data_IF_712442854243
#
_entry.id   IF_712442854243
#
_cell.length_a   1.000
_cell.length_b   1.000
_cell.length_c   1.000
_cell.angle_alpha   90.00
_cell.angle_beta   90.00
_cell.angle_gamma   90.00
#
_symmetry.space_group_name_H-M   'P 1'
#
loop_
_entity.id
_entity.type
_entity.pdbx_description
1 polymer ?
#
# COMPACT_ATOMS: atom_id res chain seq x y z
N UNK A 1 -4.94 -40.43 25.99
CA UNK A 1 -4.24 -39.50 26.95
C UNK A 1 -2.50 -39.15 26.62
N UNK A 2 -1.66 -37.88 26.57
CA UNK A 2 -0.31 -38.47 26.50
C UNK A 2 0.20 -38.73 28.07
N UNK A 3 1.20 -39.26 27.57
CA UNK A 3 2.14 -40.15 29.14
C UNK A 3 2.61 -39.04 29.50
N UNK A 4 3.04 -39.13 30.79
CA UNK A 4 3.84 -38.59 31.73
C UNK A 4 4.76 -37.67 30.96
N UNK A 5 6.12 -38.30 30.42
CA UNK A 5 7.41 -38.17 29.75
C UNK A 5 7.04 -37.52 28.10
N UNK A 6 6.10 -37.92 27.42
CA UNK A 6 5.72 -37.59 26.29
C UNK A 6 6.03 -36.02 26.21
N UNK A 7 6.19 -34.89 26.07
CA UNK A 7 6.46 -33.48 26.23
C UNK A 7 7.22 -33.24 25.22
N UNK A 8 8.31 -33.56 24.79
CA UNK A 8 9.00 -33.05 23.11
C UNK A 8 8.17 -33.39 21.90
N UNK A 9 7.81 -34.48 22.62
CA UNK A 9 7.26 -35.29 21.09
C UNK A 9 5.58 -34.43 20.80
N UNK A 10 4.81 -34.10 21.71
CA UNK A 10 4.20 -33.22 21.60
C UNK A 10 4.60 -31.75 21.39
N UNK A 11 5.24 -31.02 21.89
CA UNK A 11 5.87 -29.74 21.20
C UNK A 11 6.43 -29.96 19.49
N UNK A 12 7.27 -31.17 19.40
CA UNK A 12 7.95 -31.24 17.87
C UNK A 12 6.47 -31.64 16.58
N UNK A 13 5.36 -31.80 17.59
CA UNK A 13 4.09 -32.36 16.65
C UNK A 13 3.55 -30.79 16.89
N UNK A 14 3.10 -30.35 17.89
CA UNK A 14 2.34 -28.63 17.47
C UNK A 14 3.12 -28.05 16.48
N UNK A 15 4.55 -27.98 16.72
CA UNK A 15 5.31 -27.00 15.80
C UNK A 15 4.68 -27.54 14.73
N UNK A 16 5.03 -28.86 13.82
CA UNK A 16 4.63 -29.47 13.13
C UNK A 16 3.13 -28.79 12.17
N UNK A 17 2.21 -29.08 12.86
CA UNK A 17 0.77 -28.22 12.40
C UNK A 17 1.08 -26.78 12.58
N UNK A 18 1.99 -25.84 13.22
CA UNK A 18 1.43 -24.46 13.31
C UNK A 18 2.49 -24.41 12.19
N UNK A 19 3.40 -25.15 11.41
CA UNK A 19 3.52 -24.91 10.01
C UNK A 19 2.39 -24.42 9.35
N UNK A 20 1.21 -25.02 8.91
CA UNK A 20 0.13 -25.38 8.43
C UNK A 20 -0.35 -23.99 8.13
N UNK A 21 -0.19 -23.44 9.47
CA UNK A 21 -1.23 -21.72 9.76
C UNK A 21 -0.15 -20.62 8.51
N UNK A 22 -0.81 -20.55 7.88
CA UNK A 22 -0.07 -18.90 6.40
C UNK A 22 0.27 -17.72 7.52
N UNK A 23 -0.13 -17.45 8.74
CA UNK A 23 0.23 -16.01 9.21
C UNK A 23 1.16 -16.49 10.07
N UNK A 24 1.78 -17.61 10.29
CA UNK A 24 3.00 -17.93 11.45
C UNK A 24 3.75 -18.25 10.12
N UNK A 25 3.46 -18.35 8.79
CA UNK A 25 4.44 -19.16 7.98
C UNK A 25 5.29 -17.60 7.38
N UNK A 26 4.03 -16.84 7.56
CA UNK A 26 4.30 -15.96 6.58
C UNK A 26 5.27 -14.75 7.25
N UNK A 27 5.06 -14.41 8.89
CA UNK A 27 5.70 -13.75 9.55
C UNK A 27 7.02 -14.81 9.93
N UNK A 28 6.73 -15.72 10.34
CA UNK A 28 8.31 -16.54 10.37
C UNK A 28 9.49 -16.33 9.85
N UNK A 29 8.77 -16.52 8.07
CA UNK A 29 9.85 -16.36 6.93
C UNK A 29 9.92 -14.81 6.75
N UNK A 30 9.61 -13.75 7.35
CA UNK A 30 9.28 -11.96 7.03
C UNK A 30 9.17 -12.44 5.60
N UNK A 31 7.84 -12.89 4.44
CA UNK A 31 7.88 -12.69 3.81
C UNK A 31 7.21 -11.66 3.09
N UNK A 32 6.33 -10.85 3.75
CA UNK A 32 5.90 -9.96 3.86
C UNK A 32 7.19 -8.80 3.47
N UNK A 33 7.73 -8.67 4.35
CA UNK A 33 8.68 -7.26 4.17
C UNK A 33 9.43 -7.44 3.23
N UNK A 34 10.01 -8.53 2.36
CA UNK A 34 10.46 -9.35 1.13
C UNK A 34 9.60 -8.78 -0.01
N UNK A 35 8.74 -9.21 0.08
CA UNK A 35 7.63 -8.67 -1.05
C UNK A 35 6.95 -7.05 -1.48
N UNK A 36 6.87 -6.64 0.13
CA UNK A 36 6.31 -5.20 -0.15
C UNK A 36 7.34 -3.88 -0.76
N UNK A 37 7.29 -3.54 -1.82
CA UNK A 37 7.86 -2.26 -1.92
C UNK A 37 8.17 -0.81 -1.31
N UNK A 38 7.33 -0.79 0.05
CA UNK A 38 8.17 -0.09 0.84
C UNK A 38 9.07 -0.85 1.95
N UNK A 39 9.31 -1.93 1.18
CA UNK A 39 10.14 -2.72 2.55
C UNK A 39 9.92 -3.05 3.91
N UNK A 40 8.27 -2.92 4.31
CA UNK A 40 7.35 -2.90 5.32
C UNK A 40 7.30 -1.21 6.54
N UNK A 41 8.13 -0.46 5.84
CA UNK A 41 7.85 1.04 6.29
C UNK A 41 6.24 1.18 6.06
N UNK A 42 5.46 2.35 6.98
CA UNK A 42 4.32 2.77 6.82
C UNK A 42 4.36 3.79 5.68
N UNK A 43 4.99 4.46 5.45
CA UNK A 43 4.80 5.60 4.25
C UNK A 43 6.44 5.62 3.56
N UNK A 44 5.90 6.22 2.51
CA UNK A 44 7.45 6.18 1.41
C UNK A 44 7.56 7.17 0.03
N UNK A 45 8.35 8.15 0.28
CA UNK A 45 8.38 9.21 -0.92
C UNK A 45 9.07 8.61 -2.34
N UNK A 46 8.51 9.34 -3.35
CA UNK A 46 8.25 8.88 -4.44
C UNK A 46 8.25 10.20 -5.35
N UNK A 47 8.82 9.71 -6.75
CA UNK A 47 8.01 10.92 -8.10
C UNK A 47 7.62 10.38 -8.92
N UNK A 48 6.27 11.60 -9.09
CA UNK A 48 5.31 11.27 -10.06
C UNK A 48 5.71 10.93 -11.50
N UNK A 49 5.69 9.72 -12.16
CA UNK A 49 6.11 9.46 -13.53
C UNK A 49 4.89 9.79 -14.38
N UNK A 50 3.51 9.50 -14.19
CA UNK A 50 2.39 9.75 -15.03
C UNK A 50 1.35 9.85 -14.14
N UNK A 51 0.30 10.34 -15.17
CA UNK A 51 -1.25 10.46 -14.54
C UNK A 51 -1.91 9.25 -15.01
N UNK A 52 -2.77 8.05 -14.42
CA UNK A 52 -3.20 7.08 -15.06
C UNK A 52 -4.88 6.95 -14.83
N UNK A 53 -5.74 6.43 -15.33
CA UNK A 53 -6.94 6.12 -15.27
C UNK A 53 -7.39 4.91 -15.32
N UNK A 54 -7.81 4.25 -13.68
CA UNK A 54 -8.21 2.66 -13.93
C UNK A 54 -9.42 2.88 -13.63
N UNK A 55 -9.98 1.74 -14.67
CA UNK A 55 -11.76 1.53 -14.76
C UNK A 55 -12.18 0.60 -13.24
N UNK A 56 -13.06 0.96 -12.94
CA UNK A 56 -13.49 0.32 -11.63
C UNK A 56 -13.98 -0.50 -11.73
N UNK A 57 -14.13 -2.44 -11.23
CA UNK A 57 -14.36 -3.18 -11.12
C UNK A 57 -16.12 -3.03 -11.44
N UNK A 58 -16.58 -3.73 -11.88
CA UNK A 58 -17.39 -3.92 -12.44
C UNK A 58 -18.84 -4.73 -10.76
N UNK A 59 -20.01 -3.89 -10.46
CA UNK A 59 -20.90 -3.41 -11.35
C UNK A 59 -20.94 -2.01 -11.32
N UNK A 60 -19.94 -1.29 -11.00
CA UNK A 60 -19.31 0.59 -10.98
C UNK A 60 -19.11 0.63 -12.11
N UNK A 61 -19.45 2.06 -12.84
CA UNK A 61 -18.89 2.84 -13.93
C UNK A 61 -18.15 4.03 -13.79
N UNK A 62 -17.10 4.10 -13.61
CA UNK A 62 -16.14 4.93 -13.03
C UNK A 62 -14.54 4.72 -13.80
N UNK A 63 -13.70 5.99 -13.80
CA UNK A 63 -12.44 6.10 -13.86
C UNK A 63 -11.60 6.30 -12.67
N UNK A 64 -11.48 5.77 -11.91
CA UNK A 64 -10.59 6.09 -10.82
C UNK A 64 -8.90 6.75 -11.26
N UNK A 65 -9.02 8.49 -10.68
CA UNK A 65 -7.83 9.05 -11.26
C UNK A 65 -6.75 8.22 -9.90
N UNK A 66 -5.50 7.98 -10.73
CA UNK A 66 -4.35 7.27 -10.00
C UNK A 66 -3.44 7.84 -10.91
N UNK A 67 -2.26 7.96 -9.97
CA UNK A 67 -0.77 8.29 -10.78
C UNK A 67 0.55 6.94 -10.23
N UNK A 68 1.35 6.93 -11.33
CA UNK A 68 2.34 6.25 -11.32
C UNK A 68 3.65 6.52 -10.56
N UNK A 69 3.90 5.90 -9.76
CA UNK A 69 4.91 6.59 -8.51
C UNK A 69 6.37 5.80 -8.83
N UNK A 70 6.99 6.13 -8.98
CA UNK A 70 8.70 5.82 -8.85
C UNK A 70 8.89 6.22 -7.05
N UNK A 71 9.56 4.94 -6.66
CA UNK A 71 10.21 5.28 -5.33
C UNK A 71 11.46 5.76 -4.96
N UNK A 72 11.42 6.41 -4.20
CA UNK A 72 13.21 7.11 -4.23
C UNK A 72 13.98 5.83 -3.73
N UNK A 73 13.75 5.01 -2.73
CA UNK A 73 14.44 4.45 -2.17
C UNK A 73 14.70 3.84 -2.67
N UNK A 74 13.91 2.91 -3.26
CA UNK A 74 14.46 1.71 -4.30
C UNK A 74 14.02 1.63 -5.92
N UNK A 75 14.01 2.64 -6.35
CA UNK A 75 13.50 2.94 -8.18
C UNK A 75 12.20 2.04 -8.31
N UNK A 76 11.78 0.94 -7.73
CA UNK A 76 10.61 0.60 -8.04
C UNK A 76 9.07 1.27 -7.95
N UNK A 77 8.62 1.12 -9.28
CA UNK A 77 7.20 1.76 -9.47
C UNK A 77 5.90 1.06 -8.51
N UNK A 78 5.08 1.98 -8.65
CA UNK A 78 4.24 1.73 -8.00
C UNK A 78 2.71 1.89 -8.57
N UNK A 79 1.68 2.28 -8.08
CA UNK A 79 0.52 2.72 -8.55
C UNK A 79 -0.25 3.41 -7.09
N UNK A 80 -0.53 4.61 -7.56
CA UNK A 80 -1.03 4.97 -6.25
C UNK A 80 -2.19 5.68 -6.85
N UNK A 81 -3.76 5.91 -5.56
CA UNK A 81 -4.79 6.47 -5.97
C UNK A 81 -4.62 8.10 -5.40
N UNK A 82 -5.52 8.85 -5.73
CA UNK A 82 -5.24 10.25 -5.61
C UNK A 82 -6.77 10.54 -5.08
N UNK A 83 -7.06 10.17 -4.05
CA UNK A 83 -8.23 10.74 -2.84
C UNK A 83 -8.28 12.15 -3.09
N UNK A 84 -10.20 12.18 -2.93
CA UNK A 84 -10.43 13.68 -3.48
C UNK A 84 -10.67 14.17 -4.44
N UNK A 85 -11.96 14.55 -4.76
CA UNK A 85 -12.62 15.32 -5.92
C UNK A 85 -11.70 16.23 -6.31
N UNK A 86 -11.52 16.06 -7.36
CA UNK A 86 -10.43 17.26 -8.32
C UNK A 86 -8.85 17.16 -7.86
N UNK A 87 -8.25 16.24 -6.55
CA UNK A 87 -7.08 15.70 -6.33
C UNK A 87 -5.93 15.78 -7.67
N UNK A 88 -6.38 15.32 -8.62
CA UNK A 88 -5.33 14.95 -9.79
C UNK A 88 -5.16 15.78 -10.65
N UNK A 89 -5.96 17.03 -10.31
CA UNK A 89 -4.88 18.17 -10.68
C UNK A 89 -4.09 18.76 -9.74
N UNK A 90 -4.14 18.54 -8.73
CA UNK A 90 -2.88 19.56 -8.30
C UNK A 90 -1.29 18.50 -8.29
N UNK A 91 -1.38 17.36 -8.54
CA UNK A 91 -0.59 16.44 -9.03
C UNK A 91 0.10 16.69 -9.84
N UNK A 92 1.39 16.91 -10.22
CA UNK A 92 2.11 17.18 -11.77
C UNK A 92 3.01 16.05 -12.03
N UNK A 93 3.23 15.89 -13.01
CA UNK A 93 4.57 15.17 -13.65
C UNK A 93 6.00 15.35 -12.72
N UNK A 94 6.70 14.07 -12.42
CA UNK A 94 7.81 15.24 -11.59
C UNK A 94 7.72 16.20 -9.97
N UNK A 95 6.69 15.73 -9.73
CA UNK A 95 6.46 16.28 -8.43
C UNK A 95 6.89 15.26 -7.35
N UNK A 96 7.09 15.48 -6.25
CA UNK A 96 7.51 14.47 -5.03
C UNK A 96 6.03 14.16 -4.61
N UNK A 97 5.58 13.06 -4.28
CA UNK A 97 4.42 13.15 -3.28
C UNK A 97 4.91 11.97 -2.65
N UNK A 98 4.18 11.60 -1.41
CA UNK A 98 4.22 10.62 -0.12
C UNK A 98 2.90 9.50 -0.54
N UNK A 99 3.32 8.22 -0.46
CA UNK A 99 2.62 7.15 -0.82
C UNK A 99 1.94 6.64 0.80
N UNK A 100 0.96 6.13 1.14
CA UNK A 100 0.84 5.30 2.20
C UNK A 100 -0.17 4.16 1.79
N UNK A 101 0.41 2.46 2.40
CA UNK A 101 -1.44 1.94 2.23
C UNK A 101 -2.51 2.01 2.03
N UNK A 102 -3.25 2.04 1.69
CA UNK A 102 -4.69 2.65 1.06
C UNK A 102 -5.43 1.55 1.88
N UNK A 103 -5.62 0.89 2.99
CA UNK A 103 -6.16 0.34 4.09
C UNK A 103 -6.99 -1.08 3.54
N UNK A 104 -6.75 -1.86 2.56
CA UNK A 104 -7.65 -2.88 2.23
C UNK A 104 -7.32 -4.11 3.21
N UNK A 105 -8.13 -4.81 2.56
CA UNK A 105 -8.11 -6.56 3.45
C UNK A 105 -7.14 -7.21 3.34
N UNK A 106 -6.20 -7.17 4.19
CA UNK A 106 -4.89 -8.49 4.31
C UNK A 106 -3.51 -7.35 3.64
N UNK A 107 -3.74 -5.91 3.43
CA UNK A 107 -3.01 -4.82 2.86
C UNK A 107 -2.76 -4.94 1.32
N UNK A 108 -4.13 -5.57 0.83
CA UNK A 108 -4.55 -5.37 -0.28
C UNK A 108 -5.16 -3.76 -0.98
N UNK A 109 -5.60 -4.05 -2.26
CA UNK A 109 -6.56 -2.72 -2.95
C UNK A 109 -8.23 -2.91 -1.56
N UNK A 110 -8.64 -1.82 -2.15
CA UNK A 110 -9.58 -1.31 -1.22
C UNK A 110 -10.64 -0.96 -1.90
N UNK A 111 -11.64 -1.79 -1.91
CA UNK A 111 -13.19 -1.82 -2.51
C UNK A 111 -13.57 -2.01 -3.79
N UNK A 112 -13.19 -0.65 -5.26
CA UNK A 112 -13.75 -1.00 -6.65
C UNK A 112 -12.61 -0.79 -7.07
N UNK A 113 -11.07 -0.53 -6.67
CA UNK A 113 -10.18 0.00 -7.80
C UNK A 113 -9.09 -0.96 -7.60
N UNK A 114 -9.01 -1.78 -8.69
CA UNK A 114 -8.22 -3.04 -9.05
C UNK A 114 -6.74 -2.75 -8.85
N UNK A 115 -6.17 -3.63 -8.17
CA UNK A 115 -4.43 -3.83 -8.35
C UNK A 115 -4.00 -2.76 -7.98
N UNK A 116 -4.43 -1.25 -7.23
CA UNK A 116 -4.07 -0.33 -6.06
C UNK A 116 -3.84 -0.44 -4.82
N UNK A 117 -2.56 -0.66 -4.03
CA UNK A 117 -2.62 -0.50 -2.99
C UNK A 117 -2.41 0.13 -2.41
N UNK A 118 -1.85 1.37 -3.24
CA UNK A 118 -1.24 2.46 -2.26
C UNK A 118 -2.58 4.13 -2.20
N UNK A 119 -2.44 4.83 -1.62
CA UNK A 119 -2.57 6.29 -2.05
C UNK A 119 -1.88 7.28 -1.98
N UNK A 120 -2.06 8.60 -2.25
CA UNK A 120 -1.07 9.79 -2.44
C UNK A 120 -1.66 10.45 -0.78
N UNK A 121 -0.74 11.02 -0.16
CA UNK A 121 -0.97 11.63 1.20
C UNK A 121 -0.74 13.02 0.93
N UNK A 122 0.53 13.09 0.71
CA UNK A 122 1.29 14.67 0.09
C UNK A 122 1.94 14.50 -0.69
N UNK A 123 1.74 15.87 -1.29
CA UNK A 123 2.85 16.43 -2.75
C UNK A 123 3.18 17.79 -2.52
N UNK A 124 4.86 17.27 -2.47
CA UNK A 124 5.68 18.76 -1.99
C UNK A 124 5.47 19.34 -0.56
N UNK A 125 5.67 18.25 0.11
CA UNK A 125 5.41 18.26 1.57
C UNK A 125 4.25 18.71 1.89
N UNK A 126 3.55 19.04 0.98
CA UNK A 126 1.88 19.60 1.79
C UNK A 126 0.78 18.86 1.24
N UNK A 127 -0.43 18.87 2.65
CA UNK A 127 -1.38 17.63 2.73
C UNK A 127 -2.23 17.40 1.13
N UNK A 128 -2.30 16.69 1.00
CA UNK A 128 -3.57 16.61 -0.78
C UNK A 128 -4.38 16.63 -0.28
N UNK A 129 -5.37 16.06 1.10
CA UNK A 129 -6.56 16.98 1.49
C UNK A 129 -6.62 18.06 2.01
N UNK A 130 -5.76 18.77 2.43
CA UNK A 130 -6.11 20.04 2.77
C UNK A 130 -6.13 21.60 1.18
N UNK A 131 -5.22 20.97 0.67
CA UNK A 131 -5.06 21.56 -0.61
C UNK A 131 -6.75 21.20 -1.34
N UNK A 132 -7.03 20.14 -1.50
CA UNK A 132 -8.63 19.86 -2.00
C UNK A 132 -9.28 20.30 -1.42
N UNK A 133 -9.58 20.78 -0.05
CA UNK A 133 -10.87 21.64 1.15
C UNK A 133 -10.16 22.98 0.41
N UNK A 134 -9.05 23.28 -0.43
CA UNK A 134 -8.93 24.87 -0.50
C UNK A 134 -8.12 25.66 0.50
N UNK A 135 -7.77 24.67 1.71
CA UNK A 135 -7.04 25.47 2.89
C UNK A 135 -5.69 25.91 2.66
N UNK A 136 -5.09 25.29 2.04
CA UNK A 136 -3.39 25.29 1.47
C UNK A 136 -3.35 25.49 0.27
N UNK A 137 -2.60 26.33 -0.25
CA UNK A 137 -2.42 26.36 -2.16
C UNK A 137 -0.70 25.36 -2.16
N UNK A 138 -1.07 24.98 -3.17
CA UNK A 138 0.17 24.24 -3.92
C UNK A 138 1.66 25.25 -3.43
N UNK A 139 2.83 24.53 -2.90
CA UNK A 139 3.73 25.68 -3.12
C UNK A 139 4.54 25.82 -4.24
N UNK A 140 4.26 26.71 -5.24
CA UNK A 140 5.49 27.16 -6.59
C UNK A 140 6.37 26.94 -6.20
N UNK A 141 7.27 25.99 -6.83
CA UNK A 141 8.50 26.19 -7.77
C UNK A 141 9.29 27.00 -7.71
#
# INVERSE_FOLDING_TARGET
>A
MPGLFAAKKLKSKRQKFRWKDTHYKRRSLRLDVKADPLEGAPQARGIVIEKVGIEAKQPNSAIRKCVRVQLIKNGKQITAFAPGDGAIGFIDEHDEVVVEGIGGPSGRSMGDIPGVRWKVTKVNNVSLQEMVKGKIEKPVR
#
